data_IF_532945422684
#
_entry.id   IF_532945422684
#
_cell.length_a   1.000
_cell.length_b   1.000
_cell.length_c   1.000
_cell.angle_alpha   90.00
_cell.angle_beta   90.00
_cell.angle_gamma   90.00
#
_symmetry.space_group_name_H-M   'P 1'
#
loop_
_entity.id
_entity.type
_entity.pdbx_description
1 polymer ?
#
# COMPACT_ATOMS: atom_id res chain seq x y z
N UNK A 1 10.18 6.55 -23.59
CA UNK A 1 10.82 7.22 -22.56
C UNK A 1 9.79 8.82 -22.81
N UNK A 2 8.72 8.80 -21.86
CA UNK A 2 7.88 10.36 -22.40
C UNK A 2 8.82 11.60 -21.64
N UNK A 3 9.56 12.61 -22.21
CA UNK A 3 9.44 13.67 -21.75
C UNK A 3 8.81 14.00 -20.46
N UNK A 4 8.91 14.49 -19.38
CA UNK A 4 7.55 15.09 -18.64
C UNK A 4 7.04 16.67 -19.45
N UNK A 5 8.00 17.21 -20.27
CA UNK A 5 7.45 18.42 -21.07
C UNK A 5 6.51 17.71 -21.85
N UNK A 6 6.22 16.80 -22.58
CA UNK A 6 5.49 16.21 -23.32
C UNK A 6 4.36 15.50 -22.49
N UNK A 7 4.43 14.64 -21.54
CA UNK A 7 3.58 14.56 -20.53
C UNK A 7 2.45 15.98 -19.99
N UNK A 8 3.40 16.80 -19.82
CA UNK A 8 2.40 18.31 -19.58
C UNK A 8 1.68 18.99 -20.94
N UNK A 9 2.63 19.01 -22.19
CA UNK A 9 1.69 19.48 -23.42
C UNK A 9 0.44 18.67 -23.81
N UNK A 10 0.80 17.01 -23.85
CA UNK A 10 -0.13 16.05 -24.43
C UNK A 10 -1.74 16.20 -23.24
N UNK A 11 -1.42 17.15 -21.56
CA UNK A 11 -2.30 17.07 -21.07
C UNK A 11 -3.01 18.21 -21.29
N UNK A 12 -2.08 19.19 -21.60
CA UNK A 12 -2.88 20.94 -22.15
C UNK A 12 -3.59 20.47 -23.21
N UNK A 13 -3.12 19.77 -24.22
CA UNK A 13 -3.84 19.64 -25.31
C UNK A 13 -5.21 18.77 -25.32
N UNK A 14 -5.57 18.48 -24.43
CA UNK A 14 -6.33 17.12 -24.47
C UNK A 14 -7.47 18.17 -23.52
N UNK A 15 -6.77 19.24 -22.95
CA UNK A 15 -7.84 19.91 -21.86
C UNK A 15 -7.57 20.82 -22.38
N UNK A 16 -7.59 21.25 -24.15
CA UNK A 16 -8.26 22.25 -25.03
C UNK A 16 -7.58 23.48 -24.54
N UNK A 17 -5.73 23.53 -24.35
CA UNK A 17 -4.74 24.97 -24.50
C UNK A 17 -4.09 24.40 -25.80
N UNK A 18 -4.31 25.32 -26.35
CA UNK A 18 -2.93 25.62 -27.56
C UNK A 18 -1.70 25.78 -27.47
N UNK A 19 -0.74 24.93 -27.46
CA UNK A 19 0.55 24.52 -27.18
C UNK A 19 1.33 24.12 -28.32
N UNK A 20 0.96 24.09 -29.10
CA UNK A 20 1.46 23.83 -30.44
C UNK A 20 3.05 23.91 -30.43
N UNK A 21 3.47 25.31 -30.00
CA UNK A 21 4.73 26.36 -29.99
C UNK A 21 5.58 25.36 -28.93
N UNK A 22 5.39 24.19 -28.35
CA UNK A 22 6.48 24.01 -27.31
C UNK A 22 6.67 22.46 -27.63
N UNK A 23 6.15 21.58 -28.75
CA UNK A 23 6.95 20.64 -28.89
C UNK A 23 8.22 20.32 -29.58
N UNK A 24 9.16 19.11 -28.90
CA UNK A 24 9.74 18.37 -29.33
C UNK A 24 10.28 16.91 -29.40
N UNK A 25 10.13 16.67 -30.07
CA UNK A 25 10.22 14.71 -30.72
C UNK A 25 11.23 13.75 -29.94
N UNK A 26 10.48 12.61 -29.84
CA UNK A 26 11.43 11.68 -29.02
C UNK A 26 10.74 10.30 -29.81
N UNK A 27 11.57 9.59 -30.29
CA UNK A 27 11.34 8.33 -30.67
C UNK A 27 10.84 7.27 -29.71
N UNK A 28 9.82 6.14 -29.74
CA UNK A 28 9.63 4.86 -28.59
C UNK A 28 10.18 3.80 -28.77
N UNK A 29 10.60 3.29 -28.07
CA UNK A 29 10.79 1.59 -27.88
C UNK A 29 10.04 0.60 -26.92
N UNK A 30 9.63 -0.13 -27.39
CA UNK A 30 8.37 -0.89 -26.26
C UNK A 30 8.75 -2.60 -25.98
N UNK A 31 9.10 -2.71 -24.82
CA UNK A 31 9.29 -3.78 -24.37
C UNK A 31 7.83 -4.38 -23.62
N UNK A 32 7.14 -5.81 -23.91
CA UNK A 32 6.80 -6.90 -23.59
C UNK A 32 7.15 -7.93 -22.67
N UNK A 33 6.52 -7.72 -21.59
CA UNK A 33 6.53 -9.30 -21.11
C UNK A 33 5.23 -9.70 -19.80
N UNK A 34 4.08 -10.52 -20.11
CA UNK A 34 3.40 -11.35 -19.34
C UNK A 34 3.86 -11.86 -18.03
N UNK A 35 3.10 -11.88 -17.30
CA UNK A 35 3.17 -13.02 -15.78
C UNK A 35 1.77 -13.27 -15.65
N UNK A 36 1.92 -14.23 -15.28
CA UNK A 36 0.35 -15.26 -14.74
C UNK A 36 -0.60 -15.16 -13.97
N UNK A 37 -0.10 -13.87 -12.96
CA UNK A 37 -1.23 -13.74 -12.54
C UNK A 37 -1.24 -12.33 -12.32
N UNK A 38 -1.07 -10.97 -13.15
CA UNK A 38 -1.73 -9.65 -13.28
C UNK A 38 -0.74 -8.75 -12.25
N UNK A 39 -0.64 -9.23 -11.06
CA UNK A 39 -0.14 -8.35 -9.54
C UNK A 39 1.51 -8.04 -10.52
N UNK A 40 2.35 -8.44 -10.98
CA UNK A 40 3.44 -8.16 -11.15
C UNK A 40 3.77 -7.39 -12.40
N UNK A 41 2.57 -7.40 -13.25
CA UNK A 41 2.35 -6.45 -13.99
C UNK A 41 1.99 -5.10 -13.76
N UNK A 42 1.04 -5.24 -13.02
CA UNK A 42 0.70 -3.82 -12.70
C UNK A 42 1.87 -3.16 -11.59
N UNK A 43 2.05 -3.87 -11.06
CA UNK A 43 3.59 -3.41 -10.06
C UNK A 43 4.63 -2.87 -11.10
N UNK A 44 4.96 -3.53 -12.08
CA UNK A 44 5.86 -3.08 -13.29
C UNK A 44 5.30 -2.17 -13.33
N UNK A 45 4.40 -1.59 -14.00
CA UNK A 45 3.76 -0.86 -14.80
C UNK A 45 3.60 0.69 -13.89
N UNK A 46 3.43 0.21 -12.79
CA UNK A 46 3.37 1.52 -11.53
C UNK A 46 4.77 1.93 -11.36
N UNK A 47 5.47 0.82 -10.82
CA UNK A 47 7.11 1.38 -10.47
C UNK A 47 7.58 1.48 -11.53
N UNK A 48 7.91 1.11 -13.14
CA UNK A 48 7.78 1.79 -14.34
C UNK A 48 8.09 3.32 -14.08
N UNK A 49 6.40 3.26 -14.58
CA UNK A 49 6.26 5.30 -14.50
C UNK A 49 6.30 5.83 -13.18
N UNK A 50 6.97 5.47 -11.86
CA UNK A 50 7.47 6.31 -10.90
C UNK A 50 8.60 6.39 -11.47
N UNK A 51 9.40 5.51 -11.70
CA UNK A 51 11.20 6.01 -12.52
C UNK A 51 11.21 6.75 -13.63
N UNK A 52 10.44 6.85 -14.49
CA UNK A 52 10.20 7.64 -15.26
C UNK A 52 10.47 9.13 -14.93
N UNK A 53 9.23 9.49 -13.94
CA UNK A 53 9.07 10.46 -13.38
C UNK A 53 10.11 10.71 -12.74
N UNK A 54 10.48 10.10 -12.22
CA UNK A 54 11.75 10.41 -11.06
C UNK A 54 12.86 10.61 -11.58
N UNK A 55 13.27 10.18 -12.41
CA UNK A 55 14.30 10.35 -13.79
C UNK A 55 14.54 11.75 -14.34
N UNK A 56 13.43 12.14 -14.29
CA UNK A 56 13.42 13.63 -15.50
C UNK A 56 13.56 14.53 -14.27
N UNK A 57 14.51 14.70 -13.33
CA UNK A 57 15.12 15.50 -12.85
C UNK A 57 15.98 16.92 -13.25
N UNK A 58 15.36 17.59 -13.82
CA UNK A 58 16.33 18.49 -14.57
C UNK A 58 16.29 20.10 -13.99
N UNK A 59 17.21 21.25 -14.32
CA UNK A 59 16.18 22.66 -13.78
C UNK A 59 15.09 22.98 -13.79
N UNK A 60 14.44 22.04 -14.63
CA UNK A 60 13.03 22.47 -14.89
C UNK A 60 11.86 21.30 -14.33
N UNK A 61 12.12 21.46 -13.10
CA UNK A 61 11.12 20.29 -12.60
C UNK A 61 9.71 20.37 -12.77
N UNK A 62 9.53 19.20 -12.83
CA UNK A 62 7.57 19.18 -12.82
C UNK A 62 6.89 19.51 -12.11
N UNK A 63 5.85 20.39 -12.79
CA UNK A 63 5.07 21.10 -12.00
C UNK A 63 3.47 20.24 -11.95
N UNK A 64 3.61 19.60 -10.38
CA UNK A 64 2.57 18.61 -10.20
C UNK A 64 0.83 19.49 -10.02
N UNK A 65 0.90 20.84 -9.73
CA UNK A 65 -0.51 21.17 -9.39
C UNK A 65 -1.20 21.22 -10.76
N UNK A 66 -0.37 21.50 -12.01
CA UNK A 66 -0.74 21.54 -13.58
C UNK A 66 -1.22 20.06 -13.83
N UNK A 67 0.09 18.97 -13.40
CA UNK A 67 -0.46 17.51 -14.03
C UNK A 67 -1.12 16.78 -13.76
N UNK A 68 -1.05 17.01 -12.49
CA UNK A 68 -2.42 16.22 -11.65
C UNK A 68 -3.64 16.78 -11.98
N UNK A 69 -3.71 18.14 -11.72
CA UNK A 69 -5.31 18.36 -12.32
C UNK A 69 -5.77 18.58 -13.74
N UNK A 70 -4.45 18.64 -14.38
CA UNK A 70 -4.77 18.13 -16.27
C UNK A 70 -4.94 16.24 -16.02
N UNK A 71 -4.61 15.35 -15.80
CA UNK A 71 -4.92 14.18 -15.68
C UNK A 71 -5.83 13.28 -14.42
N UNK A 72 -6.24 14.52 -13.97
CA UNK A 72 -7.83 13.96 -13.15
C UNK A 72 -8.93 14.92 -14.05
N UNK A 73 -8.60 15.82 -14.67
CA UNK A 73 -9.31 16.10 -15.95
C UNK A 73 -10.08 15.12 -17.00
N UNK A 74 -8.97 14.53 -17.35
CA UNK A 74 -9.07 13.53 -18.52
C UNK A 74 -9.61 12.43 -17.96
N UNK A 75 -8.92 11.74 -16.78
CA UNK A 75 -9.73 11.13 -16.12
C UNK A 75 -11.51 11.22 -15.49
N UNK A 76 -11.75 12.41 -15.31
CA UNK A 76 -13.00 12.57 -15.40
C UNK A 76 -13.79 12.93 -16.78
N UNK A 77 -13.51 13.02 -17.97
CA UNK A 77 -13.87 12.89 -18.95
C UNK A 77 -13.79 11.58 -19.83
N UNK A 78 -12.98 10.60 -19.56
CA UNK A 78 -12.51 9.57 -20.08
C UNK A 78 -11.77 9.64 -21.05
N UNK A 79 -11.39 10.44 -20.83
CA UNK A 79 -10.10 11.17 -22.01
C UNK A 79 -9.10 10.39 -21.89
N UNK A 80 -7.84 10.32 -22.80
CA UNK A 80 -6.85 9.21 -23.20
C UNK A 80 -5.63 10.77 -22.99
N UNK A 81 -4.54 10.51 -22.14
CA UNK A 81 -3.47 11.29 -22.31
C UNK A 81 -2.54 11.79 -23.26
N UNK A 82 -2.68 10.82 -24.10
CA UNK A 82 -2.11 10.66 -25.36
C UNK A 82 -2.96 10.13 -26.40
N UNK A 83 -2.94 10.18 -27.73
CA UNK A 83 -3.45 9.68 -28.85
C UNK A 83 -2.67 8.93 -29.84
N UNK A 84 -1.67 8.26 -29.53
CA UNK A 84 -0.62 7.24 -29.63
C UNK A 84 -1.43 5.94 -28.54
N UNK A 85 -0.76 4.79 -29.14
CA UNK A 85 -1.35 3.36 -28.84
C UNK A 85 0.38 3.74 -27.61
N UNK A 86 0.05 4.04 -26.28
CA UNK A 86 1.11 3.92 -25.40
C UNK A 86 0.74 2.92 -24.21
N UNK A 87 1.85 2.24 -23.82
CA UNK A 87 1.45 1.82 -22.62
C UNK A 87 1.08 1.66 -21.56
N UNK A 88 1.44 3.04 -20.95
CA UNK A 88 0.53 3.41 -19.74
C UNK A 88 -0.63 4.48 -19.61
N UNK A 89 -1.41 3.75 -18.98
CA UNK A 89 -2.43 4.42 -18.40
C UNK A 89 -3.16 5.96 -18.47
N UNK A 90 -3.80 6.61 -18.70
CA UNK A 90 -4.05 7.75 -17.88
C UNK A 90 -4.27 8.01 -16.38
N UNK A 91 -4.87 6.78 -15.64
CA UNK A 91 -4.91 6.42 -13.85
C UNK A 91 -3.55 5.80 -13.89
N UNK A 92 -2.72 5.38 -14.52
CA UNK A 92 -1.21 4.59 -13.76
C UNK A 92 -0.46 6.02 -13.41
N UNK A 93 -0.17 6.88 -14.73
CA UNK A 93 0.36 8.74 -14.63
C UNK A 93 0.11 9.10 -13.56
N UNK A 94 -1.64 9.33 -13.38
CA UNK A 94 -2.37 10.15 -12.43
C UNK A 94 -1.29 9.41 -11.43
N UNK A 95 -1.62 8.30 -10.66
CA UNK A 95 -1.32 7.68 -9.39
C UNK A 95 0.18 7.47 -9.29
N UNK A 96 1.09 7.72 -9.84
CA UNK A 96 2.63 7.83 -10.59
C UNK A 96 3.07 9.56 -10.15
N UNK A 97 1.96 10.41 -10.40
CA UNK A 97 2.94 11.66 -10.29
C UNK A 97 1.91 12.15 -9.18
N UNK A 98 1.16 11.50 -8.23
CA UNK A 98 0.36 11.95 -7.13
C UNK A 98 1.64 11.44 -6.03
N UNK A 99 1.63 10.17 -6.38
CA UNK A 99 2.97 9.49 -5.31
C UNK A 99 4.04 10.43 -5.24
N UNK A 100 4.75 10.97 -6.49
CA UNK A 100 5.68 11.73 -6.29
C UNK A 100 5.43 13.12 -6.11
N UNK A 101 4.72 13.70 -6.21
CA UNK A 101 4.17 14.86 -5.46
C UNK A 101 3.37 14.65 -3.97
N UNK A 102 3.01 13.38 -3.35
CA UNK A 102 3.15 13.40 -1.91
C UNK A 102 4.39 13.08 -1.38
N UNK A 103 5.60 12.65 -2.02
CA UNK A 103 6.71 11.89 -1.66
C UNK A 103 7.38 13.59 -1.15
N UNK A 104 6.66 14.05 -0.17
CA UNK A 104 8.38 15.01 0.07
C UNK A 104 9.59 14.71 1.01
N UNK A 105 10.29 14.60 0.38
CA UNK A 105 12.08 13.64 1.28
C UNK A 105 12.25 15.64 1.34
N UNK A 106 13.54 15.29 2.47
CA UNK A 106 14.32 16.44 2.95
C UNK A 106 14.95 16.84 1.79
N UNK A 107 15.40 15.96 0.91
CA UNK A 107 16.37 16.28 -0.32
C UNK A 107 15.96 16.89 -1.45
N UNK A 108 14.54 16.85 -1.41
CA UNK A 108 13.82 17.44 -2.81
C UNK A 108 13.60 18.94 -2.69
N UNK A 109 13.43 19.35 -4.00
CA UNK A 109 13.03 21.13 -3.83
C UNK A 109 11.89 20.89 -3.47
N UNK A 110 11.57 21.78 -2.47
CA UNK A 110 10.23 22.09 -1.74
C UNK A 110 9.52 22.99 -3.27
N UNK A 111 9.02 22.04 -4.43
CA UNK A 111 8.42 22.98 -5.50
C UNK A 111 6.91 23.17 -4.59
N UNK A 112 6.38 24.45 -4.19
CA UNK A 112 5.09 24.51 -3.76
C UNK A 112 4.41 23.78 -4.63
N UNK A 113 3.27 22.95 -3.77
CA UNK A 113 2.25 22.28 -3.90
C UNK A 113 0.98 22.44 -3.66
N UNK A 114 -0.01 22.70 -4.16
CA UNK A 114 -1.29 22.68 -3.66
C UNK A 114 -2.20 21.65 -3.00
N UNK A 115 -1.26 20.73 -1.59
CA UNK A 115 -1.91 19.62 -1.92
C UNK A 115 -3.47 19.68 -1.58
N UNK A 116 -4.39 20.45 -0.55
CA UNK A 116 -5.59 21.01 -0.13
C UNK A 116 -5.87 21.07 -1.70
N UNK A 117 -5.82 21.61 -2.75
CA UNK A 117 -6.56 21.87 -3.60
C UNK A 117 -6.14 20.82 -4.71
N UNK A 118 -5.81 20.00 -4.56
CA UNK A 118 -5.45 18.63 -5.25
C UNK A 118 -5.84 17.54 -4.70
N UNK A 119 -6.03 17.30 -3.17
CA UNK A 119 -6.88 16.59 -2.85
C UNK A 119 -8.31 17.00 -3.23
N UNK A 120 -8.61 17.86 -2.82
CA UNK A 120 -9.87 18.49 -3.11
C UNK A 120 -10.91 17.64 -4.36
N UNK A 121 -9.79 18.08 -5.83
CA UNK A 121 -9.87 17.30 -7.04
C UNK A 121 -9.51 16.33 -7.07
N UNK A 122 -9.14 15.13 -6.34
CA UNK A 122 -8.81 13.77 -6.56
C UNK A 122 -10.24 13.27 -5.76
N UNK A 123 -11.03 14.21 -4.79
CA UNK A 123 -12.18 13.91 -4.11
C UNK A 123 -13.51 13.77 -5.19
N UNK A 124 -13.32 15.13 -5.43
CA UNK A 124 -14.04 15.24 -6.86
C UNK A 124 -14.31 14.57 -8.01
N UNK A 125 -12.78 14.32 -8.36
CA UNK A 125 -12.73 12.80 -9.52
C UNK A 125 -13.07 11.62 -8.88
N UNK A 126 -13.54 11.59 -7.88
CA UNK A 126 -13.75 10.08 -7.06
C UNK A 126 -12.47 9.37 -7.08
N UNK A 127 -11.54 9.65 -7.17
CA UNK A 127 -10.49 9.08 -7.62
C UNK A 127 -9.26 8.91 -6.36
N UNK A 128 -9.88 7.80 -5.44
CA UNK A 128 -9.07 7.81 -3.89
C UNK A 128 -7.93 7.68 -3.68
N UNK A 129 -7.70 6.26 -5.05
CA UNK A 129 -5.88 6.06 -5.14
C UNK A 129 -4.87 6.96 -5.32
N UNK A 130 -5.50 8.14 -6.23
CA UNK A 130 -4.96 9.16 -6.19
C UNK A 130 -4.68 10.45 -5.37
N UNK A 131 -5.33 10.68 -4.36
CA UNK A 131 -5.65 11.12 -3.18
C UNK A 131 -5.01 10.20 -2.11
N UNK A 132 -4.31 9.15 -1.89
CA UNK A 132 -4.11 8.56 -1.15
C UNK A 132 -2.54 8.23 -1.06
N UNK A 133 -2.06 8.40 -2.62
CA UNK A 133 -0.75 8.70 -3.15
C UNK A 133 -0.53 9.93 -2.79
N UNK A 134 -1.01 11.11 -2.62
CA UNK A 134 -0.65 12.57 -2.80
C UNK A 134 -0.68 12.83 -1.13
N UNK A 135 -1.24 11.83 -0.40
CA UNK A 135 -1.41 11.88 1.23
C UNK A 135 -0.09 11.59 1.47
N UNK A 136 0.01 10.48 0.88
CA UNK A 136 1.11 9.22 0.95
C UNK A 136 1.37 8.98 2.71
N UNK A 137 2.72 7.78 3.12
CA UNK A 137 2.85 7.53 4.14
C UNK A 137 1.91 6.74 4.99
N UNK A 138 1.96 6.59 6.09
CA UNK A 138 0.49 5.81 7.19
C UNK A 138 -0.78 6.24 6.56
N UNK A 139 -1.48 7.48 6.80
CA UNK A 139 -2.09 8.53 6.34
C UNK A 139 -3.03 7.78 4.66
N UNK A 140 -1.56 7.82 4.13
CA UNK A 140 -1.98 7.31 2.62
C UNK A 140 -2.48 6.32 2.36
N UNK A 141 -2.14 4.77 3.29
CA UNK A 141 -1.96 3.46 3.41
C UNK A 141 -3.70 3.34 3.92
N UNK A 142 -4.10 4.08 5.38
CA UNK A 142 -5.37 4.41 5.94
C UNK A 142 -6.62 4.13 4.77
N UNK A 143 -5.84 5.54 3.73
CA UNK A 143 -7.05 5.91 2.87
C UNK A 143 -7.30 4.53 1.80
N UNK A 144 -6.09 4.47 1.17
CA UNK A 144 -6.14 3.14 0.37
C UNK A 144 -7.44 1.87 0.62
N UNK A 145 -6.26 1.59 1.89
CA UNK A 145 -7.53 0.03 2.51
C UNK A 145 -8.79 0.67 3.11
N UNK A 146 -8.77 1.89 3.37
CA UNK A 146 -10.50 2.13 3.64
C UNK A 146 -11.54 2.44 1.99
N UNK A 147 -10.77 2.55 0.77
CA UNK A 147 -11.28 2.86 -0.18
C UNK A 147 -11.33 1.14 -0.45
N UNK A 148 -10.49 0.34 -0.52
CA UNK A 148 -10.87 -1.22 -0.58
C UNK A 148 -12.62 -1.75 0.40
N UNK A 149 -12.28 -1.21 1.48
CA UNK A 149 -13.09 -2.00 2.18
C UNK A 149 -14.92 -0.87 2.08
N UNK A 150 -14.43 -0.23 1.55
CA UNK A 150 -15.76 0.96 1.67
C UNK A 150 -16.79 0.00 -0.35
N UNK A 151 -15.22 -0.05 -1.09
CA UNK A 151 -16.15 -0.71 -2.18
C UNK A 151 -16.13 -2.00 -2.40
N UNK A 152 -15.01 -3.05 -1.58
CA UNK A 152 -14.92 -4.42 -1.65
C UNK A 152 -15.54 -4.99 -0.35
N UNK A 153 -15.82 -4.49 0.34
CA UNK A 153 -16.60 -5.10 1.93
C UNK A 153 -18.00 -3.71 2.21
N UNK A 154 -18.53 -3.07 1.45
CA UNK A 154 -19.60 -2.55 1.62
C UNK A 154 -19.49 -1.62 2.67
N UNK A 155 -19.03 -1.02 3.35
CA UNK A 155 -18.42 -0.32 4.88
C UNK A 155 -18.61 1.17 4.43
N UNK A 156 -18.89 2.33 5.36
CA UNK A 156 -18.83 3.65 5.47
C UNK A 156 -17.10 3.50 5.33
N UNK A 157 -17.41 5.24 4.96
CA UNK A 157 -15.95 5.57 4.69
C UNK A 157 -15.01 5.92 6.16
N UNK A 158 -16.08 6.47 7.07
CA UNK A 158 -15.68 6.54 8.84
C UNK A 158 -15.76 5.30 9.68
N UNK A 159 -16.61 4.55 8.74
CA UNK A 159 -16.62 3.16 10.29
C UNK A 159 -15.19 1.30 9.36
N UNK A 160 -14.97 2.25 8.20
CA UNK A 160 -13.81 1.73 7.76
C UNK A 160 -12.46 2.16 8.35
N UNK A 161 -12.35 3.26 8.18
CA UNK A 161 -10.86 4.24 8.52
C UNK A 161 -11.21 3.48 9.94
N UNK A 162 -11.94 4.12 11.30
CA UNK A 162 -11.95 3.96 12.75
C UNK A 162 -11.82 2.42 12.75
N UNK A 163 -12.76 1.08 12.08
CA UNK A 163 -12.25 0.05 11.99
C UNK A 163 -10.57 -0.43 11.79
N UNK A 164 -9.96 0.14 10.78
CA UNK A 164 -8.56 0.24 10.33
C UNK A 164 -7.27 0.17 11.98
N UNK A 165 -7.85 1.83 12.16
CA UNK A 165 -7.20 2.65 13.16
C UNK A 165 -7.21 2.38 14.22
N UNK A 166 -8.39 1.54 15.41
CA UNK A 166 -8.69 1.44 16.23
C UNK A 166 -7.43 0.35 17.27
N UNK A 167 -6.78 1.36 17.94
CA UNK A 167 -5.79 0.33 18.64
C UNK A 167 -6.77 -0.69 19.85
N UNK A 168 -6.45 -2.26 19.70
CA UNK A 168 -6.79 -2.93 20.03
C UNK A 168 -7.26 -3.50 18.85
N UNK A 169 -8.21 -5.07 19.07
CA UNK A 169 -8.80 -5.37 18.01
C UNK A 169 -10.28 -5.52 17.78
N UNK A 170 -10.83 -4.86 16.42
CA UNK A 170 -12.33 -4.21 16.82
C UNK A 170 -13.18 -5.58 16.97
N UNK A 171 -13.81 -5.45 17.72
CA UNK A 171 -13.88 -6.87 18.06
C UNK A 171 -16.08 -6.67 18.67
N UNK A 172 -16.44 -5.31 17.59
CA UNK A 172 -17.50 -5.28 16.69
C UNK A 172 -18.12 -6.21 15.58
N UNK A 173 -18.54 -7.19 16.18
CA UNK A 173 -19.68 -8.42 15.44
C UNK A 173 -19.15 -8.13 14.08
N UNK A 174 -18.35 -9.27 13.28
CA UNK A 174 -18.54 -9.81 11.76
C UNK A 174 -19.69 -10.64 12.45
N UNK A 175 -21.05 -9.89 11.68
CA UNK A 175 -21.88 -10.03 11.72
C UNK A 175 -22.18 -11.16 10.20
N UNK A 176 -21.20 -12.20 10.53
CA UNK A 176 -21.13 -13.29 9.98
C UNK A 176 -22.35 -14.16 9.91
N UNK A 177 -23.25 -13.38 8.88
CA UNK A 177 -24.15 -13.98 8.61
C UNK A 177 -24.00 -15.56 8.15
N UNK A 178 -24.38 -16.80 8.85
CA UNK A 178 -24.32 -17.70 9.17
C UNK A 178 -25.12 -18.88 7.87
N UNK A 179 -24.58 -18.65 6.62
CA UNK A 179 -25.57 -18.77 5.43
C UNK A 179 -24.52 -20.19 5.50
N UNK A 180 -25.73 -21.32 4.59
CA UNK A 180 -24.65 -22.68 4.77
C UNK A 180 -24.43 -22.75 3.36
N UNK A 181 -24.40 -21.48 2.53
CA UNK A 181 -24.09 -21.66 0.88
C UNK A 181 -22.76 -20.60 1.66
N UNK A 182 -21.96 -20.71 1.20
CA UNK A 182 -20.81 -19.92 0.98
C UNK A 182 -20.19 -19.92 0.08
N UNK A 183 -19.78 -19.29 -1.09
CA UNK A 183 -18.92 -19.37 -2.23
C UNK A 183 -17.82 -19.65 -1.70
N UNK A 184 -16.64 -21.02 -2.57
CA UNK A 184 -15.47 -21.00 -2.72
C UNK A 184 -14.68 -19.32 -2.26
N UNK A 185 -13.64 -19.44 -1.94
CA UNK A 185 -12.79 -18.42 -1.91
C UNK A 185 -11.98 -18.35 -2.90
N UNK A 186 -12.54 -16.99 -3.54
CA UNK A 186 -11.54 -16.56 -4.43
C UNK A 186 -11.19 -15.56 -4.50
N UNK A 187 -9.83 -14.95 -5.35
CA UNK A 187 -8.94 -13.67 -4.92
C UNK A 187 -8.89 -12.78 -5.99
N UNK A 188 -10.05 -11.60 -5.38
CA UNK A 188 -10.72 -10.60 -6.07
C UNK A 188 -9.59 -9.65 -6.34
N UNK A 189 -9.53 -8.42 -7.29
CA UNK A 189 -9.22 -7.22 -7.63
C UNK A 189 -8.47 -6.57 -6.04
N UNK A 190 -9.85 -6.32 -5.30
CA UNK A 190 -9.28 -5.61 -3.84
C UNK A 190 -8.63 -6.62 -2.97
N UNK A 191 -8.21 -8.35 -3.28
CA UNK A 191 -7.34 -9.05 -2.06
C UNK A 191 -6.02 -8.48 -3.03
N UNK A 192 -6.17 -8.44 -4.68
CA UNK A 192 -4.67 -8.36 -5.67
C UNK A 192 -3.97 -6.66 -4.31
N UNK A 193 -5.19 -5.89 -4.89
CA UNK A 193 -4.20 -4.58 -4.07
C UNK A 193 -3.95 -4.35 -2.79
N UNK A 194 -4.37 -5.16 -1.76
CA UNK A 194 -3.85 -5.66 -0.44
C UNK A 194 -2.94 -6.55 -0.60
N UNK A 195 -2.45 -7.63 -1.15
CA UNK A 195 -1.37 -8.16 -1.36
C UNK A 195 -0.34 -7.33 -1.60
N UNK A 196 -0.88 -6.22 -2.83
CA UNK A 196 0.42 -5.11 -3.79
C UNK A 196 0.99 -4.49 -2.62
N UNK A 197 -0.20 -3.69 -1.82
CA UNK A 197 0.54 -3.20 -0.52
C UNK A 197 1.32 -3.83 0.72
N UNK A 198 0.85 -4.84 1.01
CA UNK A 198 2.37 -5.61 1.56
C UNK A 198 3.25 -5.75 1.01
N UNK A 199 3.79 -6.08 -0.29
CA UNK A 199 4.74 -6.25 -0.88
C UNK A 199 5.21 -4.73 -0.94
N UNK A 200 4.24 -3.89 -0.67
CA UNK A 200 5.41 -2.55 -0.96
C UNK A 200 5.82 -1.95 0.02
N UNK A 201 4.90 -2.28 1.47
CA UNK A 201 4.95 -1.68 2.65
C UNK A 201 5.81 -2.47 4.05
N UNK A 202 5.56 -3.95 3.47
CA UNK A 202 6.11 -4.92 4.48
C UNK A 202 7.42 -5.52 3.77
N UNK A 203 7.12 -6.47 2.82
CA UNK A 203 7.97 -7.27 2.18
C UNK A 203 9.24 -6.71 1.48
N UNK A 204 9.13 -5.65 1.35
CA UNK A 204 10.57 -4.53 0.43
C UNK A 204 11.37 -3.93 1.88
N UNK A 205 10.97 -4.55 2.87
CA UNK A 205 11.96 -3.90 3.81
C UNK A 205 13.30 -4.94 3.86
N UNK A 206 14.50 -4.13 4.17
CA UNK A 206 15.86 -4.80 3.92
C UNK A 206 16.80 -4.46 4.62
N UNK A 207 16.59 -3.31 5.31
CA UNK A 207 17.45 -2.34 6.86
C UNK A 207 16.78 -2.25 7.50
N UNK A 208 17.49 -2.44 9.06
CA UNK A 208 16.84 -2.02 10.45
C UNK A 208 16.68 -0.39 10.12
N UNK A 209 17.04 0.42 9.61
CA UNK A 209 16.30 1.95 9.89
C UNK A 209 15.11 2.22 8.80
N UNK A 210 14.53 0.76 8.52
CA UNK A 210 13.13 0.93 7.92
C UNK A 210 12.23 0.38 8.42
N UNK A 211 12.44 -0.05 9.88
CA UNK A 211 11.88 -0.45 11.05
C UNK A 211 11.04 0.65 11.85
N UNK A 212 11.56 1.87 11.71
CA UNK A 212 11.92 2.33 12.66
C UNK A 212 11.84 4.63 11.69
N UNK A 213 10.37 4.09 11.59
CA UNK A 213 9.58 5.80 10.64
C UNK A 213 9.48 6.84 11.54
N UNK A 214 10.38 7.46 12.28
CA UNK A 214 9.98 8.97 12.92
C UNK A 214 9.68 9.85 11.82
N UNK A 215 9.39 9.68 10.92
CA UNK A 215 9.60 10.37 10.20
C UNK A 215 8.04 10.63 8.80
N UNK A 216 7.19 11.72 8.91
CA UNK A 216 6.11 11.67 7.56
C UNK A 216 6.75 11.32 6.23
N UNK A 217 5.94 9.99 5.48
CA UNK A 217 6.59 9.27 4.33
C UNK A 217 7.01 7.88 4.59
N UNK A 218 7.57 7.66 5.51
CA UNK A 218 7.54 5.64 5.86
C UNK A 218 6.41 5.30 6.60
N UNK A 219 5.38 4.29 6.16
CA UNK A 219 4.80 3.41 7.03
C UNK A 219 5.93 2.68 7.82
N UNK A 220 5.75 2.38 8.84
CA UNK A 220 5.67 0.99 9.96
C UNK A 220 5.66 0.22 9.53
N UNK A 221 6.52 -0.72 9.30
CA UNK A 221 6.22 -2.54 8.51
C UNK A 221 5.32 -3.23 9.16
N UNK A 222 5.13 -3.01 10.53
CA UNK A 222 4.36 -3.33 11.67
C UNK A 222 3.31 -2.55 11.32
N UNK A 223 2.52 -1.83 11.29
CA UNK A 223 1.43 -1.07 11.37
C UNK A 223 1.03 -1.16 9.66
N UNK A 224 2.18 -1.58 8.23
CA UNK A 224 1.57 -1.79 7.33
C UNK A 224 0.97 -3.19 7.03
N UNK A 225 1.24 -3.66 7.93
CA UNK A 225 1.13 -5.47 7.68
C UNK A 225 -0.13 -5.33 8.35
N UNK A 226 -0.63 -4.90 9.71
CA UNK A 226 -1.48 -4.70 10.39
C UNK A 226 -2.65 -3.93 9.52
N UNK A 227 -2.79 -2.93 9.62
CA UNK A 227 -4.03 -2.15 8.10
C UNK A 227 -4.19 -3.66 6.90
N UNK A 228 -3.17 -4.11 6.11
CA UNK A 228 -3.41 -4.65 5.58
C UNK A 228 -4.31 -6.14 5.92
N UNK A 229 -3.85 -6.90 6.78
CA UNK A 229 -4.29 -8.22 7.26
C UNK A 229 -5.83 -7.64 8.14
N UNK A 230 -5.98 -7.05 8.66
CA UNK A 230 -7.64 -6.13 8.92
C UNK A 230 -8.27 -5.92 7.63
N UNK A 231 -7.40 -5.14 6.76
CA UNK A 231 -8.41 -5.40 5.63
C UNK A 231 -9.00 -6.37 4.63
N UNK A 232 -8.08 -7.05 4.61
CA UNK A 232 -8.03 -8.51 4.20
C UNK A 232 -9.04 -9.53 4.86
N UNK A 233 -8.98 -9.43 6.08
CA UNK A 233 -9.81 -10.08 7.23
C UNK A 233 -11.17 -9.35 7.37
N UNK A 234 -11.55 -7.98 6.83
CA UNK A 234 -13.26 -8.08 6.56
C UNK A 234 -13.32 -8.28 5.20
N UNK A 235 -12.79 -8.33 4.55
CA UNK A 235 -13.21 -8.42 2.67
C UNK A 235 -13.80 -9.96 2.83
N UNK A 236 -13.47 -10.71 3.63
CA UNK A 236 -13.56 -12.17 3.44
C UNK A 236 -15.10 -12.78 3.89
N UNK A 237 -15.69 -13.49 3.85
CA UNK A 237 -16.86 -13.91 4.30
C UNK A 237 -16.58 -16.00 5.18
N UNK A 238 -15.36 -15.97 4.10
CA UNK A 238 -15.09 -17.35 4.59
C UNK A 238 -13.97 -17.28 4.89
N UNK A 239 -13.70 -17.23 6.46
CA UNK A 239 -12.43 -17.10 6.94
C UNK A 239 -11.29 -18.41 6.45
N UNK A 240 -11.63 -19.36 6.53
CA UNK A 240 -11.15 -20.42 7.07
C UNK A 240 -10.52 -21.09 5.53
N UNK A 241 -11.41 -20.37 4.08
CA UNK A 241 -10.46 -20.88 2.84
C UNK A 241 -9.38 -19.47 2.45
N UNK A 242 -9.97 -18.44 3.23
CA UNK A 242 -9.05 -17.32 3.00
C UNK A 242 -7.91 -17.77 3.57
N UNK A 243 -7.72 -18.14 4.89
CA UNK A 243 -7.09 -18.12 6.04
C UNK A 243 -5.82 -19.06 5.12
N UNK A 244 -6.70 -20.51 4.70
CA UNK A 244 -5.36 -21.15 4.52
C UNK A 244 -4.66 -20.84 2.66
N UNK A 245 -5.56 -19.98 2.29
CA UNK A 245 -4.86 -19.21 0.74
C UNK A 245 -3.89 -17.68 1.09
N UNK A 246 -3.88 -17.23 2.19
CA UNK A 246 -3.13 -16.29 2.99
C UNK A 246 -1.88 -16.73 3.31
N UNK A 247 -1.94 -17.85 4.64
CA UNK A 247 -1.29 -18.63 4.96
C UNK A 247 0.27 -19.39 4.12
N UNK A 248 -0.71 -20.12 2.72
CA UNK A 248 0.26 -20.37 1.66
C UNK A 248 1.13 -19.31 1.13
N UNK A 249 0.01 -17.99 0.39
CA UNK A 249 1.15 -17.45 0.21
C UNK A 249 2.22 -16.41 0.97
N UNK A 250 1.65 -16.41 2.15
CA UNK A 250 3.12 -15.74 3.32
C UNK A 250 4.03 -16.87 3.11
N UNK A 251 4.10 -18.07 3.16
CA UNK A 251 4.90 -19.12 3.42
C UNK A 251 5.97 -19.01 1.80
N UNK A 252 5.13 -19.54 0.67
CA UNK A 252 5.81 -19.14 -0.71
C UNK A 252 6.66 -17.45 -0.69
N UNK A 253 5.64 -16.71 -0.24
CA UNK A 253 6.32 -15.14 -0.30
C UNK A 253 7.40 -14.61 0.31
N UNK A 254 7.26 -15.20 1.62
CA UNK A 254 8.59 -15.06 2.75
C UNK A 254 9.44 -16.15 2.46
N UNK A 255 9.84 -17.16 1.73
CA UNK A 255 10.41 -18.39 1.73
C UNK A 255 10.89 -19.14 2.94
N UNK A 256 9.45 -19.09 4.18
CA UNK A 256 9.56 -19.61 5.34
C UNK A 256 9.88 -21.52 4.81
N UNK A 257 10.61 -21.91 6.04
CA UNK A 257 10.83 -23.34 5.29
C UNK A 257 11.33 -23.62 6.99
N UNK A 258 10.91 -25.05 7.11
CA UNK A 258 10.85 -25.65 8.93
C UNK A 258 12.17 -25.26 9.07
N UNK A 259 13.33 -25.38 8.35
CA UNK A 259 14.51 -25.72 9.08
C UNK A 259 15.75 -24.16 9.00
N UNK A 260 15.25 -23.26 8.23
CA UNK A 260 16.07 -21.92 8.56
C UNK A 260 15.48 -21.18 8.36
N UNK A 261 16.77 -19.55 8.57
CA UNK A 261 16.06 -18.77 8.90
C UNK A 261 15.20 -18.00 7.17
N UNK A 262 14.22 -16.89 7.26
CA UNK A 262 14.13 -16.73 5.73
C UNK A 262 14.95 -15.49 5.17
N UNK A 263 15.30 -15.39 4.11
CA UNK A 263 16.12 -14.28 3.44
C UNK A 263 15.42 -13.07 3.82
N UNK A 264 14.01 -12.83 4.15
CA UNK A 264 12.93 -12.00 4.87
C UNK A 264 13.01 -11.84 6.01
N UNK A 265 13.69 -12.12 7.05
CA UNK A 265 13.76 -12.18 8.44
C UNK A 265 12.67 -10.60 8.64
N UNK A 266 13.43 -9.55 8.64
CA UNK A 266 12.96 -8.52 8.67
C UNK A 266 11.90 -8.22 8.22
N UNK A 267 10.80 -8.84 7.15
CA UNK A 267 9.40 -8.61 6.86
C UNK A 267 8.84 -10.09 8.07
N UNK A 268 9.35 -10.97 8.19
CA UNK A 268 9.30 -11.78 9.15
C UNK A 268 8.67 -11.89 10.67
N UNK A 269 9.69 -10.52 11.26
CA UNK A 269 9.48 -9.70 12.34
C UNK A 269 8.16 -9.04 12.08
N UNK A 270 8.04 -8.35 11.60
CA UNK A 270 6.99 -7.40 11.09
C UNK A 270 5.75 -8.09 11.42
N UNK A 271 4.95 -9.22 10.69
CA UNK A 271 4.21 -9.99 10.53
C UNK A 271 4.09 -10.60 12.05
N UNK A 272 5.38 -10.97 12.76
CA UNK A 272 5.36 -11.55 14.02
C UNK A 272 4.30 -10.66 14.64
N UNK A 273 5.05 -8.94 14.62
CA UNK A 273 4.60 -8.11 15.37
C UNK A 273 3.09 -7.65 15.23
N UNK A 274 2.73 -7.35 13.55
CA UNK A 274 1.28 -7.31 13.72
C UNK A 274 0.33 -8.90 13.99
N UNK A 275 0.96 -9.90 13.45
CA UNK A 275 -0.27 -10.98 14.43
C UNK A 275 -0.31 -11.30 15.30
N UNK A 276 0.87 -11.27 16.44
CA UNK A 276 0.92 -11.78 18.05
C UNK A 276 0.91 -11.05 18.68
N UNK A 277 1.19 -9.92 18.79
CA UNK A 277 1.24 -8.79 19.79
C UNK A 277 0.24 -8.45 20.10
N UNK A 278 -1.00 -8.04 21.36
CA UNK A 278 -1.74 -7.64 20.84
C UNK A 278 -1.44 -6.02 21.32
N UNK A 279 -2.49 -4.81 20.84
CA UNK A 279 -2.12 -3.78 21.05
C UNK A 279 -2.34 -2.87 22.74
N UNK A 280 -1.91 -1.91 23.14
CA UNK A 280 -1.61 -1.12 24.37
C UNK A 280 -2.99 -1.40 25.01
N UNK A 281 -3.81 -0.61 24.69
CA UNK A 281 -5.32 -0.38 25.14
C UNK A 281 -6.26 -1.45 25.26
N UNK A 282 -6.16 -2.48 24.92
CA UNK A 282 -7.18 -4.43 25.54
C UNK A 282 -6.97 -4.09 26.92
N UNK A 283 -7.05 -3.39 27.61
CA UNK A 283 -7.59 -3.16 29.18
C UNK A 283 -9.26 -3.98 29.95
N UNK A 284 -9.51 -4.80 28.64
CA UNK A 284 -10.83 -5.41 29.12
C UNK A 284 -10.23 -6.67 28.86
N UNK A 285 -9.86 -7.76 29.73
CA UNK A 285 -9.52 -8.95 30.34
C UNK A 285 -10.09 -9.86 29.07
N UNK A 286 -10.98 -9.82 28.44
CA UNK A 286 -11.76 -10.78 27.97
C UNK A 286 -11.06 -10.27 26.22
N UNK A 287 -10.50 -9.37 25.80
CA UNK A 287 -9.53 -9.31 24.59
C UNK A 287 -8.56 -9.59 23.96
N UNK A 288 -7.74 -10.64 24.91
CA UNK A 288 -6.46 -10.76 23.99
C UNK A 288 -6.60 -11.81 23.27
N UNK A 289 -7.25 -12.09 22.42
CA UNK A 289 -7.30 -12.88 21.16
C UNK A 289 -6.16 -12.02 20.29
N UNK A 290 -4.90 -12.29 19.41
CA UNK A 290 -4.43 -12.17 18.55
C UNK A 290 -4.90 -11.97 17.29
N UNK A 291 -4.78 -10.82 16.43
CA UNK A 291 -4.34 -11.03 14.86
C UNK A 291 -4.85 -12.32 14.27
N UNK A 292 -3.75 -13.39 14.54
CA UNK A 292 -3.72 -14.45 13.81
C UNK A 292 -4.63 -15.17 14.27
N UNK A 293 -5.15 -15.22 15.54
CA UNK A 293 -6.09 -15.93 16.23
C UNK A 293 -7.47 -15.72 15.32
N UNK A 294 -7.76 -13.95 14.79
CA UNK A 294 -8.95 -13.74 14.17
C UNK A 294 -8.99 -14.38 12.91
N UNK A 295 -7.29 -14.27 12.24
CA UNK A 295 -7.58 -14.76 10.96
C UNK A 295 -7.98 -16.26 10.90
N UNK A 296 -7.92 -16.81 11.95
CA UNK A 296 -7.74 -18.36 11.31
C UNK A 296 -6.33 -18.98 11.18
N UNK A 297 -5.38 -18.43 11.96
CA UNK A 297 -4.42 -18.64 11.33
C UNK A 297 -3.72 -20.03 11.96
N UNK A 298 -3.28 -20.84 11.53
CA UNK A 298 -3.04 -22.33 12.21
C UNK A 298 -1.57 -22.03 12.89
N UNK A 299 -1.35 -22.32 14.31
CA UNK A 299 -0.31 -22.15 15.05
C UNK A 299 0.91 -22.46 14.55
N UNK A 300 0.56 -23.59 13.92
CA UNK A 300 1.89 -24.35 13.18
C UNK A 300 2.75 -23.19 12.56
N UNK A 301 1.96 -22.43 11.73
CA UNK A 301 2.47 -21.66 10.45
C UNK A 301 2.86 -20.18 11.29
N UNK A 302 2.30 -19.99 12.41
CA UNK A 302 2.86 -18.76 13.91
C UNK A 302 3.89 -19.22 13.98
N UNK A 303 4.31 -20.24 14.54
CA UNK A 303 5.37 -20.95 14.86
C UNK A 303 6.61 -20.80 14.41
N UNK A 304 6.23 -21.18 12.60
CA UNK A 304 7.42 -21.22 11.65
C UNK A 304 8.01 -19.68 11.15
N UNK A 305 6.59 -18.95 11.31
CA UNK A 305 7.40 -17.25 11.32
C UNK A 305 7.93 -17.00 12.23
N UNK A 306 7.42 -16.88 13.35
CA UNK A 306 8.57 -16.57 14.55
C UNK A 306 9.87 -17.03 14.20
N UNK A 307 9.94 -18.47 14.07
CA UNK A 307 11.47 -18.76 13.56
C UNK A 307 12.40 -18.86 12.61
N UNK A 308 11.17 -18.61 11.52
CA UNK A 308 12.05 -17.45 10.30
C UNK A 308 12.58 -16.00 10.89
N UNK A 309 12.40 -15.27 12.01
CA UNK A 309 12.26 -14.20 12.17
C UNK A 309 13.41 -13.98 13.47
N UNK A 310 13.85 -15.50 13.75
CA UNK A 310 14.54 -15.76 15.66
C UNK A 310 16.00 -14.75 15.45
N UNK A 311 16.29 -14.28 16.80
CA UNK A 311 17.31 -13.72 16.75
C UNK A 311 17.17 -12.20 16.56
N UNK A 312 15.75 -11.53 16.02
CA UNK A 312 16.03 -10.10 15.49
C UNK A 312 14.72 -9.40 16.70
N UNK A 313 15.42 -8.28 17.17
CA UNK A 313 15.23 -7.48 18.56
C UNK A 313 13.73 -7.21 18.09
N UNK A 314 13.51 -6.94 16.89
CA UNK A 314 12.28 -6.26 16.01
C UNK A 314 11.22 -6.73 15.89
N UNK A 315 11.59 -8.66 16.07
CA UNK A 315 10.04 -9.56 16.35
C UNK A 315 9.19 -8.87 18.07
N UNK A 316 10.55 -8.17 19.22
CA UNK A 316 9.70 -8.30 20.37
C UNK A 316 9.34 -6.64 20.02
N UNK A 317 7.96 -6.01 20.56
CA UNK A 317 7.67 -4.79 20.90
C UNK A 317 8.78 -4.20 21.86
N UNK A 318 9.39 -2.66 21.69
CA UNK A 318 10.41 -1.88 22.24
C UNK A 318 9.96 -2.19 23.47
N UNK A 319 8.14 -2.19 24.26
CA UNK A 319 7.82 -1.85 25.50
C UNK A 319 8.18 -2.76 26.70
N UNK A 320 7.91 -4.09 26.05
CA UNK A 320 8.97 -5.26 26.98
C UNK A 320 10.11 -5.00 27.24
N UNK A 321 10.76 -5.01 25.95
CA UNK A 321 12.24 -4.53 26.71
C UNK A 321 12.35 -2.92 27.37
N UNK A 322 11.35 -2.14 27.39
CA UNK A 322 11.46 -1.38 28.44
C UNK A 322 11.39 -1.53 29.69
N UNK A 323 10.48 -2.67 30.57
CA UNK A 323 9.91 -3.14 31.31
C UNK A 323 10.30 -4.37 32.08
N UNK A 324 12.02 -4.76 31.04
CA UNK A 324 13.18 -5.55 31.67
C UNK A 324 14.16 -4.40 32.90
N UNK A 325 14.22 -5.30 33.91
CA UNK A 325 14.87 -4.02 35.38
C UNK A 325 16.03 -4.18 34.38
N UNK A 326 16.46 -2.84 34.83
CA UNK A 326 18.01 -2.59 34.28
C UNK A 326 19.11 -3.64 34.68
N UNK A 327 19.15 -3.96 34.23
CA UNK A 327 20.61 -5.02 34.48
C UNK A 327 21.73 -4.28 35.58
N UNK A 328 21.74 -4.63 36.86
CA UNK A 328 23.12 -3.78 37.58
C UNK A 328 24.18 -4.69 36.85
N UNK A 329 24.90 -3.87 36.05
CA UNK A 329 26.09 -4.89 35.55
C UNK A 329 26.43 -3.83 37.07
N UNK A 330 27.44 -4.20 38.12
CA UNK A 330 27.98 -4.88 38.88
C UNK A 330 29.71 -5.26 38.32
#
# INVERSE_FOLDING_TARGET
NACPRELVLACLESGGCDVASLRINPEQDALTSVDKWGILEFHRSINHTREILAAAQGPLGIDYDIVISALLLLEQRCDRWSNVETLLSTQDLLNASCYAAGRRSKNEPLHPLDGPTLMSLCYVAGNIQAGANLVGGEDGLILECTSILVHGGGMKIDDAEAFLTVEGNPTESLDMQAKTDRPPFEVTDWHRQILALLEQHVMGVRKYGDFDSGRRGNIDPVFGAKICLRAWMRLNQNVDESSKWMVQWLRQRLEISDDAQSSHRLACAAFVRALIWPDKSSGTKDSNQCLAEQMGFPRTFVIELSHSCCGLVEAVPKEIWSTSPQRVYG
#
